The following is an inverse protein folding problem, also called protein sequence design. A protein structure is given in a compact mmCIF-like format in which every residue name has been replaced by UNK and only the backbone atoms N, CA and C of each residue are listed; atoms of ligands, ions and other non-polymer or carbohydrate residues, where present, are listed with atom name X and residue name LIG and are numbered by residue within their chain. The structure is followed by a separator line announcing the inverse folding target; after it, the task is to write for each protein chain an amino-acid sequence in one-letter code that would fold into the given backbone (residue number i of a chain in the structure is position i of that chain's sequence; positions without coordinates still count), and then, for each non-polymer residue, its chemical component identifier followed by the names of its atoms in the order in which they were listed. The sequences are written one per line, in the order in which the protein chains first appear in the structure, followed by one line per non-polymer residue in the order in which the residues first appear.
data_IF_786986869058
#
_entry.id   IF_786986869058
#
_cell.length_a   1.000
_cell.length_b   1.000
_cell.length_c   1.000
_cell.angle_alpha   90.00
_cell.angle_beta   90.00
_cell.angle_gamma   90.00
#
_symmetry.space_group_name_H-M   'P 1'
#
loop_
_entity.id
_entity.type
_entity.pdbx_description
1 polymer ?
#
# COMPACT_ATOMS: atom_id res chain seq x y z
N UNK A 1 44.84 12.94 -32.11
CA UNK A 1 43.75 13.83 -32.38
C UNK A 1 41.98 13.05 -32.10
N UNK A 2 41.18 13.79 -31.59
CA UNK A 2 39.92 14.20 -31.08
C UNK A 2 39.16 12.47 -31.57
N UNK A 3 38.05 12.24 -30.38
CA UNK A 3 36.82 11.97 -30.26
C UNK A 3 36.20 10.84 -31.16
N UNK A 4 35.54 10.31 -30.04
CA UNK A 4 33.78 10.09 -30.12
C UNK A 4 33.49 8.46 -29.28
N UNK A 5 33.40 8.69 -28.18
CA UNK A 5 32.10 9.20 -27.59
C UNK A 5 31.11 8.26 -27.80
N UNK A 6 30.64 6.92 -27.10
CA UNK A 6 29.45 7.08 -26.97
C UNK A 6 28.91 6.52 -25.39
N UNK A 7 28.32 7.13 -24.90
CA UNK A 7 27.60 7.29 -23.89
C UNK A 7 26.29 5.92 -24.14
N UNK A 8 26.80 5.37 -23.40
CA UNK A 8 25.66 3.80 -23.28
C UNK A 8 24.06 4.65 -23.31
N UNK A 9 23.33 4.56 -23.80
CA UNK A 9 21.97 4.65 -23.88
C UNK A 9 20.92 3.46 -22.90
N UNK A 10 20.67 4.28 -21.32
CA UNK A 10 19.95 3.31 -20.74
C UNK A 10 19.47 1.96 -21.54
N UNK A 11 19.61 1.00 -21.38
CA UNK A 11 18.72 -0.57 -21.27
C UNK A 11 17.64 -0.42 -20.52
N UNK A 12 16.83 -0.11 -21.40
CA UNK A 12 15.69 -0.56 -20.52
C UNK A 12 15.20 -1.67 -19.95
N UNK A 13 15.35 -1.73 -18.92
CA UNK A 13 14.55 -3.27 -18.50
C UNK A 13 13.19 -3.48 -17.75
N UNK A 14 12.57 -4.12 -18.57
CA UNK A 14 11.06 -4.30 -18.00
C UNK A 14 10.56 -4.59 -16.94
N UNK A 15 11.80 -5.07 -16.41
CA UNK A 15 11.55 -5.72 -14.83
C UNK A 15 11.85 -4.78 -14.07
N UNK A 16 12.62 -3.57 -14.36
CA UNK A 16 12.48 -2.50 -13.17
C UNK A 16 11.28 -1.81 -13.52
N UNK A 17 10.92 -1.39 -14.85
CA UNK A 17 9.71 -0.66 -15.14
C UNK A 17 8.39 -0.77 -14.07
N UNK A 18 8.76 -2.43 -14.15
CA UNK A 18 7.46 -2.92 -12.94
C UNK A 18 7.87 -3.29 -11.23
N UNK A 19 8.86 -2.05 -11.05
CA UNK A 19 9.05 -2.06 -9.78
C UNK A 19 9.35 -1.02 -9.33
N UNK A 20 8.65 0.21 -10.27
CA UNK A 20 8.63 1.43 -9.24
C UNK A 20 8.02 1.72 -8.75
N UNK A 21 8.25 2.48 -7.32
CA UNK A 21 7.70 2.58 -5.84
C UNK A 21 5.76 3.54 -6.00
N UNK A 22 5.78 4.16 -7.67
CA UNK A 22 5.10 4.52 -7.87
C UNK A 22 3.77 2.71 -8.43
N UNK A 23 4.41 2.27 -9.05
CA UNK A 23 3.38 1.38 -9.46
C UNK A 23 3.23 0.37 -8.00
N UNK A 24 3.98 0.61 -7.03
CA UNK A 24 3.29 -0.26 -5.85
C UNK A 24 2.15 0.53 -4.84
N UNK A 25 2.16 1.82 -5.18
CA UNK A 25 1.69 2.52 -4.94
C UNK A 25 0.16 2.64 -5.18
N UNK A 26 0.26 2.17 -6.53
CA UNK A 26 -0.90 1.74 -7.57
C UNK A 26 -1.73 0.70 -7.33
N UNK A 27 -0.87 0.02 -6.94
CA UNK A 27 -1.30 -1.38 -6.47
C UNK A 27 -1.46 -1.64 -4.97
N UNK A 28 -1.50 -0.97 -4.44
CA UNK A 28 -2.15 -0.76 -2.61
C UNK A 28 -3.58 0.04 -2.93
N UNK A 29 -2.65 1.17 -3.78
CA UNK A 29 -4.31 1.73 -4.07
C UNK A 29 -5.55 1.03 -4.03
N UNK A 30 -5.27 0.12 -5.33
CA UNK A 30 -5.96 -0.91 -5.63
C UNK A 30 -6.91 -1.73 -4.55
N UNK A 31 -5.89 -2.33 -3.90
CA UNK A 31 -6.59 -3.27 -2.96
C UNK A 31 -7.05 -2.71 -1.44
N UNK A 32 -6.67 -0.87 -1.12
CA UNK A 32 -7.78 -0.07 -0.46
C UNK A 32 -8.61 0.28 -0.85
N UNK A 33 -8.98 0.40 -2.05
CA UNK A 33 -10.25 0.62 -2.75
C UNK A 33 -11.39 -0.78 -2.44
N UNK A 34 -10.54 -1.89 -3.07
CA UNK A 34 -11.79 -3.32 -2.59
C UNK A 34 -12.02 -3.27 -1.28
N UNK A 35 -10.74 -2.94 -0.36
CA UNK A 35 -11.45 -3.14 1.07
C UNK A 35 -12.02 -2.32 1.67
N UNK A 36 -12.24 -1.00 1.06
CA UNK A 36 -13.29 0.32 0.89
C UNK A 36 -14.90 -0.19 0.65
N UNK A 37 -14.96 -0.70 -0.48
CA UNK A 37 -16.39 -1.17 -1.21
C UNK A 37 -16.64 -2.75 -0.05
N UNK A 38 -15.89 -3.50 0.06
CA UNK A 38 -16.05 -4.92 1.06
C UNK A 38 -16.40 -4.85 2.88
N UNK A 39 -16.90 -5.48 2.86
CA UNK A 39 -16.99 -6.19 4.35
C UNK A 39 -17.74 -4.70 4.94
N UNK A 40 -16.84 -4.22 6.06
CA UNK A 40 -16.61 -3.68 6.96
C UNK A 40 -16.64 -1.74 6.19
N UNK A 41 -16.44 -1.92 5.14
CA UNK A 41 -16.11 -0.63 4.47
C UNK A 41 -14.68 0.06 5.03
N UNK A 42 -13.65 -0.58 5.28
CA UNK A 42 -12.17 -0.29 6.29
C UNK A 42 -12.11 0.39 5.16
N UNK A 43 -11.16 1.53 5.37
CA UNK A 43 -9.95 2.96 4.75
C UNK A 43 -11.33 3.54 3.81
N UNK A 44 -12.20 3.65 4.58
CA UNK A 44 -13.25 4.72 3.87
C UNK A 44 -14.16 5.37 4.92
N UNK A 45 -14.79 6.55 4.78
CA UNK A 45 -15.44 7.21 5.32
C UNK A 45 -16.97 8.26 4.81
N UNK A 46 -17.76 8.01 4.82
CA UNK A 46 -18.75 8.96 3.78
C UNK A 46 -18.84 8.72 2.41
N UNK A 47 -18.61 7.55 1.92
CA UNK A 47 -18.25 7.35 0.49
C UNK A 47 -17.17 7.34 -0.02
N UNK A 48 -15.90 8.60 0.63
CA UNK A 48 -14.75 8.37 0.76
C UNK A 48 -13.76 7.25 0.82
N UNK A 49 -12.63 7.21 0.50
CA UNK A 49 -11.70 6.28 0.29
C UNK A 49 -10.26 6.88 0.67
N UNK A 50 -9.27 6.43 1.66
CA UNK A 50 -8.52 6.47 1.64
C UNK A 50 -7.40 6.51 0.79
N UNK A 51 -6.05 7.03 0.10
CA UNK A 51 -5.50 7.46 -0.32
C UNK A 51 -4.11 7.24 0.02
N UNK A 52 -3.25 6.69 -0.63
CA UNK A 52 -1.82 6.33 -0.34
C UNK A 52 -0.93 7.35 -1.24
N UNK A 53 0.07 8.00 -0.91
CA UNK A 53 0.63 9.04 -1.79
C UNK A 53 2.03 8.82 -1.62
N UNK A 54 3.29 9.10 -2.52
CA UNK A 54 4.54 8.97 -2.77
C UNK A 54 4.83 10.37 -2.85
N UNK A 55 5.33 10.94 -1.72
CA UNK A 55 5.89 12.35 -1.56
C UNK A 55 7.00 12.47 -0.57
N UNK A 56 8.51 13.33 -2.26
CA UNK A 56 9.87 13.15 -1.80
C UNK A 56 10.04 11.28 -1.19
N UNK A 57 9.90 10.77 -2.04
CA UNK A 57 10.82 9.86 -1.38
C UNK A 57 9.77 8.59 -0.09
N UNK A 58 8.67 9.15 0.50
CA UNK A 58 8.25 8.98 1.72
C UNK A 58 6.70 8.58 1.62
N UNK A 59 6.18 7.90 2.23
CA UNK A 59 4.97 7.42 2.21
C UNK A 59 4.04 8.42 2.87
N UNK A 60 2.64 8.77 1.94
CA UNK A 60 2.06 9.53 2.91
C UNK A 60 0.62 8.53 2.83
N UNK A 61 -0.64 8.94 3.78
CA UNK A 61 -1.54 8.93 3.15
C UNK A 61 -2.81 10.34 3.69
N UNK A 62 -3.40 10.24 2.92
CA UNK A 62 -4.62 10.75 2.94
C UNK A 62 -5.67 10.29 3.33
N UNK A 63 -6.27 10.51 4.92
CA UNK A 63 -7.59 10.08 5.42
C UNK A 63 -8.78 10.42 4.92
N UNK A 64 -9.32 9.64 4.64
CA UNK A 64 -11.03 9.96 4.41
C UNK A 64 -12.12 10.82 5.33
N UNK A 65 -11.50 10.05 6.81
CA UNK A 65 -12.15 10.65 7.96
C UNK A 65 -12.14 12.30 8.50
N UNK A 66 -10.24 12.29 8.40
CA UNK A 66 -9.97 13.58 9.07
C UNK A 66 -9.82 14.66 8.30
N UNK A 67 -9.61 13.92 6.68
CA UNK A 67 -9.20 14.54 5.52
C UNK A 67 -7.69 15.51 5.52
N UNK A 68 -7.19 14.51 6.28
CA UNK A 68 -5.55 15.14 6.74
C UNK A 68 -4.43 14.11 5.62
N UNK A 69 -3.60 14.72 5.37
CA UNK A 69 -2.46 14.39 4.42
C UNK A 69 -1.06 14.29 5.60
N UNK A 70 -0.71 12.88 6.36
CA UNK A 70 0.29 12.18 6.87
C UNK A 70 1.06 11.26 6.43
N UNK A 71 2.72 11.85 7.02
CA UNK A 71 3.46 10.54 6.76
C UNK A 71 3.90 9.06 7.62
N UNK A 72 3.27 8.60 6.90
CA UNK A 72 3.18 6.85 7.42
C UNK A 72 4.57 6.10 7.96
N UNK A 73 5.46 7.23 7.93
CA UNK A 73 6.68 6.47 8.69
C UNK A 73 7.32 6.96 9.66
N UNK A 74 6.32 6.92 10.35
CA UNK A 74 6.41 7.38 12.10
C UNK A 74 7.81 7.07 12.78
N UNK A 75 8.51 7.71 13.51
CA UNK A 75 9.37 7.72 14.24
C UNK A 75 9.61 6.49 15.32
N UNK A 76 8.48 7.08 15.87
CA UNK A 76 8.05 5.30 17.39
C UNK A 76 7.35 3.74 16.82
N UNK A 77 7.07 3.94 14.83
CA UNK A 77 6.29 2.74 14.89
C UNK A 77 4.77 3.10 15.27
N UNK A 78 4.27 4.19 16.05
CA UNK A 78 2.74 4.29 16.68
C UNK A 78 2.09 5.36 15.21
N UNK A 79 0.88 4.64 15.22
CA UNK A 79 0.55 5.56 14.75
C UNK A 79 0.31 6.78 14.48
N UNK A 80 0.40 8.02 13.52
CA UNK A 80 0.07 9.43 13.38
C UNK A 80 -1.21 9.44 13.92
N UNK A 81 -0.65 10.40 14.88
CA UNK A 81 -1.79 11.66 15.42
C UNK A 81 -3.64 11.49 14.84
N UNK A 82 -3.62 11.79 13.46
CA UNK A 82 -4.88 11.76 12.25
C UNK A 82 -5.32 10.34 11.78
N UNK A 83 -4.86 9.22 12.05
CA UNK A 83 -4.67 7.87 11.87
C UNK A 83 -6.42 7.03 12.95
N UNK A 84 -7.30 7.19 12.34
CA UNK A 84 -8.29 6.62 12.88
C UNK A 84 -9.26 5.14 12.96
N UNK A 85 -8.69 4.57 12.15
CA UNK A 85 -8.61 3.10 12.18
C UNK A 85 -8.45 1.88 13.03
N UNK A 86 -7.58 2.70 13.83
CA UNK A 86 -7.27 2.01 15.01
C UNK A 86 -6.28 1.17 14.74
N UNK A 87 -6.05 0.27 15.36
CA UNK A 87 -4.39 -1.12 16.16
C UNK A 87 -4.19 -1.79 14.51
N UNK A 88 -5.41 -2.78 14.35
CA UNK A 88 -5.20 -3.68 13.39
C UNK A 88 -4.92 -3.21 11.65
N UNK A 89 -5.93 -1.93 11.16
CA UNK A 89 -5.65 -1.64 10.14
C UNK A 89 -4.06 -0.76 10.36
N UNK A 90 -3.47 0.15 10.90
CA UNK A 90 -2.32 0.82 11.05
C UNK A 90 -1.38 -0.49 11.14
N UNK A 91 -1.61 -2.08 11.13
CA UNK A 91 -0.77 -2.97 11.44
C UNK A 91 -0.54 -3.02 9.55
N UNK A 92 -1.82 -3.20 9.09
CA UNK A 92 -1.77 -3.32 7.36
C UNK A 92 -1.63 -2.15 6.90
N UNK A 93 -1.85 -1.30 7.13
CA UNK A 93 -0.77 0.23 6.66
C UNK A 93 0.60 0.38 6.80
N UNK A 94 0.84 -0.65 7.39
CA UNK A 94 2.61 -0.56 7.72
C UNK A 94 3.03 -1.92 6.39
N UNK A 95 2.58 -2.45 6.76
CA UNK A 95 2.68 -3.84 5.60
C UNK A 95 2.97 -3.70 4.26
N UNK A 96 1.77 -2.49 3.96
CA UNK A 96 1.55 -1.91 2.50
C UNK A 96 2.85 -0.76 2.51
N UNK A 97 3.27 0.17 3.21
CA UNK A 97 4.84 1.13 2.90
C UNK A 97 5.40 0.30 3.10
N UNK A 98 5.81 -0.90 3.92
CA UNK A 98 7.14 -1.80 3.54
C UNK A 98 7.29 -2.46 2.44
N UNK A 99 5.74 -3.04 1.46
CA UNK A 99 5.84 -3.52 0.22
C UNK A 99 6.16 -2.24 -0.73
N UNK A 100 5.59 -1.12 -0.42
CA UNK A 100 5.96 0.34 -1.33
C UNK A 100 7.26 0.20 -1.06
N UNK A 101 7.73 0.39 0.16
CA UNK A 101 9.24 0.94 -0.15
C UNK A 101 10.34 -0.61 -0.73
N UNK A 102 10.39 -1.36 -0.47
CA UNK A 102 10.87 -2.47 -0.69
C UNK A 102 10.34 -3.48 -1.44
N UNK A 103 9.32 -3.88 -2.30
CA UNK A 103 8.81 -4.67 -3.19
C UNK A 103 9.39 -5.87 -2.77
N UNK A 104 9.18 -6.46 -1.23
CA UNK A 104 8.83 -7.38 -1.14
C UNK A 104 7.60 -7.94 -0.50
N UNK A 105 6.99 -8.75 -0.74
CA UNK A 105 6.41 -9.31 0.18
C UNK A 105 6.71 -8.71 2.00
N UNK A 106 5.56 -8.16 2.53
CA UNK A 106 5.76 -7.77 3.99
C UNK A 106 5.18 -8.74 5.24
N UNK A 107 4.18 -9.82 4.90
CA UNK A 107 3.72 -10.86 5.01
C UNK A 107 3.97 -11.01 6.66
N UNK A 108 2.87 -10.54 7.78
CA UNK A 108 2.60 -10.66 9.20
C UNK A 108 3.97 -9.54 9.93
N UNK A 109 4.78 -9.02 9.69
CA UNK A 109 6.15 -8.88 10.49
C UNK A 109 5.61 -7.18 10.93
N UNK A 110 4.17 -6.72 10.70
CA UNK A 110 3.57 -6.21 11.31
C UNK A 110 2.58 -6.04 12.70
N UNK A 111 2.54 -7.72 13.11
CA UNK A 111 1.86 -7.84 14.28
C UNK A 111 0.55 -7.94 14.05
N UNK A 112 0.00 -8.24 12.30
CA UNK A 112 -1.44 -8.33 12.49
C UNK A 112 -1.38 -9.37 11.05
N UNK A 113 -2.35 -10.20 10.90
CA UNK A 113 -2.61 -11.36 10.19
C UNK A 113 -3.01 -10.48 8.07
N UNK A 114 -3.08 -9.33 8.51
CA UNK A 114 -3.37 -8.25 7.54
C UNK A 114 -4.11 -9.41 6.51
N UNK A 115 -3.79 -9.41 5.35
CA UNK A 115 -5.00 -9.79 4.55
C UNK A 115 -4.90 -11.69 4.33
N UNK A 116 -3.60 -12.38 5.38
CA UNK A 116 -3.65 -13.70 5.19
C UNK A 116 -5.17 -14.19 6.29
N UNK A 117 -5.92 -13.38 7.24
CA UNK A 117 -6.73 -13.96 7.61
C UNK A 117 -8.07 -14.63 6.97
N UNK A 118 -8.81 -15.55 7.16
CA UNK A 118 -10.12 -15.97 6.80
C UNK A 118 -11.04 -15.36 6.97
N UNK A 119 -11.06 -14.24 7.28
CA UNK A 119 -12.34 -13.14 7.47
C UNK A 119 -11.99 -11.89 8.48
N UNK A 120 -12.66 -10.61 8.61
CA UNK A 120 -12.39 -10.02 9.35
C UNK A 120 -13.37 -9.46 9.92
N UNK A 121 -14.40 -10.71 10.59
CA UNK A 121 -16.45 -10.58 10.76
C UNK A 121 -17.27 -10.30 9.51
N UNK A 122 -17.04 -10.61 8.57
CA UNK A 122 -17.36 -10.29 7.72
C UNK A 122 -17.52 -11.44 6.42
N UNK A 123 -18.46 -11.66 5.24
CA UNK A 123 -18.61 -13.13 4.41
C UNK A 123 -17.13 -13.62 4.10
N UNK A 124 -16.64 -14.81 4.12
CA UNK A 124 -15.24 -15.92 3.41
C UNK A 124 -15.47 -15.48 1.74
N UNK A 125 -16.50 -15.02 1.45
CA UNK A 125 -16.30 -14.70 -0.16
C UNK A 125 -15.54 -13.28 -0.44
N UNK A 126 -15.92 -12.22 0.74
CA UNK A 126 -15.59 -11.01 0.25
C UNK A 126 -14.04 -10.63 0.68
N UNK A 127 -13.67 -11.59 1.53
CA UNK A 127 -12.13 -11.91 1.78
C UNK A 127 -11.44 -12.65 0.87
N UNK A 128 -12.11 -13.46 0.35
CA UNK A 128 -11.07 -14.50 -0.73
C UNK A 128 -10.94 -12.91 -2.37
N UNK A 129 -12.39 -12.46 -2.40
CA UNK A 129 -11.91 -11.24 -3.50
C UNK A 129 -11.30 -10.16 -3.64
N UNK A 130 -11.03 -9.85 -2.06
CA UNK A 130 -9.65 -9.25 -1.38
C UNK A 130 -8.41 -9.64 -1.62
N UNK A 131 -7.91 -11.05 -1.65
CA UNK A 131 -6.64 -11.94 -1.43
C UNK A 131 -6.65 -11.85 -2.70
N UNK A 132 -7.32 -12.32 -3.56
CA UNK A 132 -7.24 -13.21 -5.16
C UNK A 132 -7.00 -11.82 -5.58
N UNK A 133 -8.04 -10.30 -5.25
CA UNK A 133 -6.84 -9.46 -6.04
C UNK A 133 -5.73 -8.74 -5.40
N UNK A 134 -5.01 -9.19 -4.68
CA UNK A 134 -3.91 -8.74 -3.97
C UNK A 134 -2.94 -10.13 -4.33
N UNK A 135 -3.01 -11.13 -4.42
CA UNK A 135 -2.85 -12.23 -5.47
C UNK A 135 -2.17 -11.50 -6.70
N UNK A 136 -3.25 -11.12 -7.89
CA UNK A 136 -3.39 -11.03 -9.22
C UNK A 136 -2.76 -9.64 -8.94
N UNK A 137 -2.23 -9.14 -8.30
CA UNK A 137 -1.50 -7.42 -8.42
C UNK A 137 -0.14 -7.92 -8.18
N UNK A 138 0.51 -8.77 -7.70
CA UNK A 138 1.55 -9.32 -7.30
C UNK A 138 2.23 -8.74 -5.56
N UNK A 139 1.16 -8.20 -4.75
CA UNK A 139 1.24 -8.04 -3.33
C UNK A 139 1.35 -9.44 -2.48
N UNK A 140 0.00 -10.58 -2.61
CA UNK A 140 0.40 -11.76 -1.88
C UNK A 140 0.99 -12.47 -2.82
#
# INVERSE_FOLDING_TARGET
MNVKGKLSFWEYNPDEAFNSRQIRVDIVNQIINKIAISGRFFFSHQGEIDKILLLNDKVYMTESYSKKTFCLQTKDGRSPQYFHMGGTMWALTKDFVDFIQTGKKSNHNNGYGGLYCTHWGYPVSEMEEIQELAISLGYL
#
